data_IF_754203626059
#
_entry.id   IF_754203626059
#
_cell.length_a   1.000
_cell.length_b   1.000
_cell.length_c   1.000
_cell.angle_alpha   90.00
_cell.angle_beta   90.00
_cell.angle_gamma   90.00
#
_symmetry.space_group_name_H-M   'P 1'
#
loop_
_entity.id
_entity.type
_entity.pdbx_description
1 polymer ?
#
# COMPACT_ATOMS: atom_id res chain seq x y z
N UNK A 1 -2.45 11.08 -6.39
CA UNK A 1 -1.14 12.10 -5.81
C UNK A 1 -0.35 12.22 -6.70
N UNK A 2 -0.02 13.64 -6.52
CA UNK A 2 1.13 14.19 -7.39
C UNK A 2 2.09 14.92 -7.13
N UNK A 3 3.17 15.36 -7.66
CA UNK A 3 3.99 16.50 -7.19
C UNK A 3 3.65 17.64 -7.62
N UNK A 4 3.23 17.66 -8.42
CA UNK A 4 3.15 18.51 -10.11
C UNK A 4 1.55 18.57 -9.70
N UNK A 5 0.44 19.81 -9.36
CA UNK A 5 -0.52 19.88 -9.29
C UNK A 5 -1.23 20.41 -10.70
N UNK A 6 -0.45 21.24 -11.07
CA UNK A 6 -0.84 21.93 -12.53
C UNK A 6 -1.48 20.83 -13.89
N UNK A 7 -0.77 19.72 -12.86
CA UNK A 7 -1.02 18.42 -14.02
C UNK A 7 -2.83 18.15 -13.43
N UNK A 8 -3.11 18.65 -12.57
CA UNK A 8 -4.69 17.99 -11.92
C UNK A 8 -5.32 18.04 -13.10
N UNK A 9 -5.91 18.73 -13.43
CA UNK A 9 -6.64 19.30 -14.68
C UNK A 9 -6.29 18.27 -16.00
N UNK A 10 -5.63 17.87 -16.22
CA UNK A 10 -4.92 16.59 -17.25
C UNK A 10 -5.56 15.41 -16.58
N UNK A 11 -5.26 15.30 -15.42
CA UNK A 11 -5.63 13.44 -14.64
C UNK A 11 -7.37 13.55 -14.87
N UNK A 12 -7.77 14.88 -14.23
CA UNK A 12 -9.60 14.78 -14.21
C UNK A 12 -9.80 14.63 -15.40
N UNK A 13 -9.54 15.60 -16.55
CA UNK A 13 -10.04 15.09 -17.76
C UNK A 13 -9.65 14.03 -18.30
N UNK A 14 -8.57 13.54 -18.34
CA UNK A 14 -7.92 11.93 -18.72
C UNK A 14 -8.42 11.24 -17.46
N UNK A 15 -9.46 10.54 -17.08
CA UNK A 15 -9.89 9.83 -16.32
C UNK A 15 -11.07 8.98 -16.89
N UNK A 16 -10.82 7.37 -16.52
CA UNK A 16 -11.82 7.10 -17.25
C UNK A 16 -13.24 7.29 -16.50
N UNK A 17 -13.31 8.15 -15.30
CA UNK A 17 -14.30 8.66 -14.86
C UNK A 17 -15.16 9.45 -16.26
N UNK A 18 -14.92 10.46 -16.66
CA UNK A 18 -15.51 10.84 -17.33
C UNK A 18 -15.17 11.00 -18.97
N UNK A 19 -14.31 10.10 -19.34
CA UNK A 19 -13.87 10.05 -20.32
C UNK A 19 -13.92 8.60 -21.11
N UNK A 20 -14.08 8.08 -22.19
CA UNK A 20 -14.27 7.29 -22.39
C UNK A 20 -12.57 6.34 -22.87
N UNK A 21 -12.55 5.19 -22.81
CA UNK A 21 -11.13 4.56 -23.08
C UNK A 21 -11.55 3.42 -24.06
N UNK A 22 -10.39 3.37 -24.90
CA UNK A 22 -10.18 2.14 -25.76
C UNK A 22 -9.31 1.02 -25.38
N UNK A 23 -9.62 -0.03 -25.93
CA UNK A 23 -8.62 -1.79 -25.20
C UNK A 23 -8.61 -2.43 -26.28
N UNK A 24 -7.40 -3.59 -26.47
CA UNK A 24 -8.13 -4.66 -26.98
C UNK A 24 -8.66 -5.74 -26.15
N UNK A 25 -9.89 -5.73 -26.81
CA UNK A 25 -10.18 -7.18 -26.50
C UNK A 25 -10.21 -8.43 -27.09
N UNK A 26 -9.37 -9.58 -26.80
CA UNK A 26 -8.86 -10.59 -27.13
C UNK A 26 -10.30 -11.86 -26.73
N UNK A 27 -10.28 -12.62 -27.16
CA UNK A 27 -11.42 -13.80 -27.32
C UNK A 27 -10.48 -14.58 -25.71
N UNK A 28 -11.86 -15.10 -25.35
CA UNK A 28 -11.41 -15.26 -24.18
C UNK A 28 -11.21 -16.99 -24.10
N UNK A 29 -11.45 -17.62 -24.97
CA UNK A 29 -10.67 -19.09 -24.98
C UNK A 29 -8.96 -19.12 -25.28
N UNK A 30 -9.02 -17.87 -25.92
CA UNK A 30 -7.21 -18.02 -26.37
C UNK A 30 -6.62 -16.82 -25.25
N UNK A 31 -7.48 -16.11 -24.37
CA UNK A 31 -6.97 -15.41 -23.32
C UNK A 31 -6.60 -16.38 -22.26
N UNK A 32 -7.64 -17.46 -21.84
CA UNK A 32 -7.56 -18.76 -20.73
C UNK A 32 -6.79 -19.39 -21.46
N UNK A 33 -6.21 -19.61 -22.57
CA UNK A 33 -4.71 -20.84 -23.14
C UNK A 33 -3.77 -19.97 -22.86
N UNK A 34 -3.64 -18.71 -22.87
CA UNK A 34 -2.54 -17.87 -23.02
C UNK A 34 -1.92 -17.09 -21.68
N UNK A 35 -2.62 -16.66 -20.90
CA UNK A 35 -2.49 -15.83 -19.66
C UNK A 35 -1.59 -16.17 -18.99
N UNK A 36 -1.08 -17.43 -18.91
CA UNK A 36 0.16 -17.76 -18.01
C UNK A 36 1.65 -17.71 -19.07
N UNK A 37 1.51 -17.40 -20.18
CA UNK A 37 2.58 -17.42 -21.64
C UNK A 37 3.19 -15.80 -21.08
N UNK A 38 4.77 -15.45 -20.51
CA UNK A 38 5.14 -14.39 -20.00
C UNK A 38 5.47 -13.39 -21.58
N UNK A 39 5.02 -14.43 -22.64
CA UNK A 39 5.12 -13.07 -24.04
C UNK A 39 3.60 -13.02 -24.64
N UNK A 40 2.66 -13.51 -24.24
CA UNK A 40 0.97 -12.72 -24.28
C UNK A 40 1.07 -11.91 -23.93
N UNK A 41 1.15 -10.69 -24.10
CA UNK A 41 0.85 -9.12 -24.21
C UNK A 41 -0.04 -8.85 -24.94
N UNK A 42 -1.16 -8.29 -24.27
CA UNK A 42 -2.53 -7.39 -25.03
C UNK A 42 -2.33 -6.41 -25.19
N UNK A 43 -2.23 -5.88 -26.52
CA UNK A 43 -1.84 -4.92 -27.17
C UNK A 43 -2.55 -3.59 -26.48
N UNK A 44 -2.28 -2.67 -26.63
CA UNK A 44 -2.97 -1.25 -25.83
C UNK A 44 -2.60 -0.26 -26.74
N UNK A 45 -2.46 -0.84 -28.03
CA UNK A 45 -3.10 0.93 -29.20
C UNK A 45 -3.70 -0.42 -30.22
N UNK A 46 -4.57 0.40 -31.38
CA UNK A 46 -5.23 -0.04 -32.33
C UNK A 46 -4.67 -0.97 -33.06
N UNK A 47 -3.87 -0.53 -33.71
CA UNK A 47 -3.03 -0.97 -34.74
C UNK A 47 -2.41 -2.26 -34.55
N UNK A 48 -2.06 -2.87 -33.25
CA UNK A 48 -1.59 -3.68 -32.84
C UNK A 48 -2.35 -4.94 -32.40
N UNK A 49 -3.55 -4.54 -31.79
CA UNK A 49 -4.58 -5.15 -31.40
C UNK A 49 -5.44 -5.76 -32.65
N UNK A 50 -5.68 -5.09 -33.60
CA UNK A 50 -5.88 -5.53 -35.39
C UNK A 50 -5.21 -6.40 -35.92
N UNK A 51 -3.91 -5.91 -35.71
CA UNK A 51 -2.71 -7.03 -36.19
C UNK A 51 -2.70 -8.05 -34.81
N UNK A 52 -3.01 -8.21 -33.99
CA UNK A 52 -2.78 -9.43 -33.07
C UNK A 52 -2.65 -10.82 -33.10
N UNK A 53 -1.18 -11.17 -32.81
CA UNK A 53 -0.91 -12.51 -33.69
C UNK A 53 0.14 -12.81 -32.04
N UNK A 54 -0.16 -14.79 -32.25
CA UNK A 54 0.66 -15.69 -30.93
C UNK A 54 1.36 -16.47 -32.41
N UNK A 55 2.65 -16.90 -31.59
CA UNK A 55 3.24 -17.44 -32.72
C UNK A 55 2.51 -17.41 -34.50
N UNK A 56 3.32 -16.08 -34.80
CA UNK A 56 2.38 -15.77 -36.61
C UNK A 56 0.76 -16.84 -36.77
N UNK A 57 0.28 -16.91 -35.60
CA UNK A 57 -1.30 -16.88 -35.65
C UNK A 57 -2.08 -16.14 -35.63
N UNK A 58 -3.00 -15.70 -36.54
CA UNK A 58 -3.90 -14.42 -36.03
C UNK A 58 -4.92 -14.49 -34.78
N UNK A 59 -4.72 -14.03 -33.81
CA UNK A 59 -6.05 -13.86 -32.66
C UNK A 59 -6.95 -12.82 -33.03
N UNK A 60 -7.97 -13.40 -33.07
CA UNK A 60 -9.49 -12.67 -32.86
C UNK A 60 -9.41 -11.58 -31.81
N UNK A 61 -9.00 -10.54 -32.37
CA UNK A 61 -9.24 -9.42 -31.09
C UNK A 61 -10.24 -7.82 -31.76
N UNK A 62 -10.76 -7.49 -31.14
CA UNK A 62 -11.53 -6.39 -31.48
C UNK A 62 -11.07 -5.20 -30.47
N UNK A 63 -10.78 -3.90 -31.57
CA UNK A 63 -10.03 -2.59 -30.62
C UNK A 63 -11.70 -2.05 -30.29
N UNK A 64 -12.00 -2.27 -29.21
CA UNK A 64 -13.47 -1.43 -28.28
C UNK A 64 -12.89 -0.46 -27.49
N UNK A 65 -14.45 0.33 -27.50
CA UNK A 65 -14.57 1.38 -26.90
C UNK A 65 -15.23 0.68 -25.40
N UNK A 66 -14.85 1.23 -24.28
CA UNK A 66 -15.25 0.61 -23.26
C UNK A 66 -15.67 2.63 -22.58
N UNK A 67 -17.05 2.76 -22.32
CA UNK A 67 -17.77 3.63 -21.93
C UNK A 67 -16.98 4.47 -20.87
N UNK A 68 -17.16 5.81 -20.52
CA UNK A 68 -16.96 6.77 -19.55
C UNK A 68 -17.91 6.03 -18.04
N UNK A 69 -17.27 6.08 -17.08
CA UNK A 69 -18.10 5.80 -15.67
C UNK A 69 -19.19 6.33 -15.40
N UNK A 70 -19.16 7.89 -15.83
CA UNK A 70 -20.53 8.84 -15.76
C UNK A 70 -20.21 9.15 -14.57
N UNK A 71 -18.55 9.55 -13.69
CA UNK A 71 -19.08 9.60 -12.21
C UNK A 71 -17.65 10.46 -12.23
N UNK A 72 -18.16 12.01 -10.94
CA UNK A 72 -17.09 12.53 -10.97
C UNK A 72 -15.82 12.60 -10.77
N UNK A 73 -14.85 13.47 -11.67
CA UNK A 73 -13.42 12.90 -12.06
C UNK A 73 -12.52 12.48 -10.88
N UNK A 74 -11.74 12.02 -10.98
CA UNK A 74 -10.81 11.95 -9.53
C UNK A 74 -10.32 12.66 -8.64
N UNK A 75 -10.01 12.79 -7.66
CA UNK A 75 -9.45 13.70 -6.20
C UNK A 75 -8.13 13.61 -6.86
N UNK A 76 -7.34 14.97 -7.41
CA UNK A 76 -6.03 14.95 -7.52
C UNK A 76 -5.64 16.26 -6.45
N UNK A 77 -4.59 15.44 -5.51
CA UNK A 77 -3.77 15.81 -4.30
C UNK A 77 -2.48 16.28 -4.77
N UNK A 78 -1.84 17.39 -3.90
CA UNK A 78 -0.45 17.07 -3.91
C UNK A 78 0.24 15.94 -2.91
N UNK A 79 0.97 15.10 -3.52
CA UNK A 79 1.78 13.68 -2.92
C UNK A 79 1.91 14.55 -1.28
N UNK A 80 1.85 13.75 -0.45
CA UNK A 80 2.40 14.05 1.49
C UNK A 80 3.94 14.13 1.26
N UNK A 81 5.05 14.52 1.78
CA UNK A 81 5.98 14.68 1.70
C UNK A 81 6.70 12.88 2.29
N UNK A 82 7.44 13.05 1.65
CA UNK A 82 8.36 11.72 2.27
C UNK A 82 9.80 11.65 2.09
N UNK A 83 10.64 10.59 2.81
CA UNK A 83 12.10 10.46 2.24
C UNK A 83 11.99 9.66 0.98
N UNK A 84 12.87 10.35 0.11
CA UNK A 84 13.38 9.76 -1.46
C UNK A 84 14.35 8.18 -0.74
N UNK A 85 13.55 7.13 -1.57
CA UNK A 85 13.91 5.58 -2.26
C UNK A 85 13.87 5.22 -0.28
N UNK A 86 12.38 5.53 0.40
CA UNK A 86 12.40 4.21 1.63
C UNK A 86 10.95 4.62 1.80
N UNK A 87 10.51 3.77 0.75
CA UNK A 87 9.09 2.93 0.57
C UNK A 87 8.06 3.88 1.23
N UNK A 88 7.97 5.10 0.83
CA UNK A 88 6.93 6.13 1.16
C UNK A 88 6.88 6.64 3.01
N UNK A 89 8.11 6.29 3.62
CA UNK A 89 8.29 6.72 5.05
C UNK A 89 8.09 8.17 4.61
N UNK A 90 6.80 9.06 5.53
CA UNK A 90 6.54 9.97 5.49
C UNK A 90 6.88 10.87 7.04
N UNK A 91 5.86 11.80 7.32
CA UNK A 91 6.07 12.52 8.53
C UNK A 91 6.20 11.48 9.71
N UNK A 92 6.80 11.76 10.98
CA UNK A 92 6.60 11.09 12.14
C UNK A 92 6.82 9.81 12.08
N UNK A 93 7.53 8.69 11.06
CA UNK A 93 7.72 7.97 10.23
C UNK A 93 6.77 6.89 10.91
N UNK A 94 5.34 7.57 9.41
CA UNK A 94 4.36 6.64 9.10
C UNK A 94 4.63 7.16 7.45
N UNK A 95 4.14 5.59 7.08
CA UNK A 95 3.57 5.79 5.75
C UNK A 95 2.60 6.77 5.07
N UNK A 96 2.91 6.91 3.90
CA UNK A 96 1.95 7.74 2.92
C UNK A 96 0.74 7.26 2.91
N UNK A 97 -0.18 7.43 2.96
CA UNK A 97 -1.42 7.16 2.76
C UNK A 97 -2.70 8.03 1.64
N UNK A 98 -3.53 7.43 0.86
CA UNK A 98 -4.28 8.22 0.55
C UNK A 98 -5.46 7.21 0.71
N UNK A 99 -6.56 8.08 1.99
CA UNK A 99 -7.85 7.49 2.04
C UNK A 99 -8.60 7.81 0.78
N UNK A 100 -9.04 5.72 0.34
CA UNK A 100 -10.27 6.26 -0.89
C UNK A 100 -11.52 5.83 -0.03
N UNK A 101 -12.50 6.75 -0.48
CA UNK A 101 -13.72 6.56 -0.49
C UNK A 101 -14.43 5.70 -1.45
N UNK A 102 -14.53 4.18 -1.24
CA UNK A 102 -15.53 3.86 -2.03
C UNK A 102 -16.80 4.44 -2.69
N UNK A 103 -17.21 4.22 -3.84
CA UNK A 103 -18.78 5.05 -4.11
C UNK A 103 -19.35 4.14 -4.28
N UNK A 104 -20.81 4.66 -3.66
CA UNK A 104 -21.43 3.57 -3.74
C UNK A 104 -22.13 2.71 -5.66
N UNK A 105 -22.91 1.97 -5.29
CA UNK A 105 -23.50 1.77 -6.67
C UNK A 105 -22.43 0.30 -7.66
N UNK A 106 -21.02 0.81 -6.89
CA UNK A 106 -19.64 0.26 -7.77
C UNK A 106 -19.87 -1.30 -7.48
N UNK A 107 -20.87 -2.22 -6.35
CA UNK A 107 -20.44 -3.49 -5.93
C UNK A 107 -20.32 -4.41 -6.92
N UNK A 108 -19.54 -4.99 -6.08
CA UNK A 108 -18.83 -6.15 -7.79
C UNK A 108 -17.83 -7.15 -7.08
N UNK A 109 -18.11 -8.28 -7.06
CA UNK A 109 -17.11 -9.77 -6.78
C UNK A 109 -15.90 -9.78 -7.41
N UNK A 110 -15.66 -9.03 -8.46
CA UNK A 110 -13.87 -8.82 -8.95
C UNK A 110 -13.99 -7.87 -9.71
N UNK A 111 -13.14 -6.82 -8.52
CA UNK A 111 -12.76 -5.98 -8.49
C UNK A 111 -11.13 -5.98 -8.71
N UNK A 112 -10.62 -5.04 -9.53
CA UNK A 112 -8.76 -4.77 -9.84
C UNK A 112 -8.44 -3.49 -9.06
N UNK A 113 -7.65 -3.34 -7.68
CA UNK A 113 -7.04 -2.35 -7.98
C UNK A 113 -5.56 -2.30 -8.18
N UNK A 114 -5.36 -1.77 -9.37
CA UNK A 114 -4.00 -1.75 -9.88
C UNK A 114 -2.97 -0.47 -9.28
N UNK A 115 -1.76 -0.12 -8.77
CA UNK A 115 -1.42 1.13 -8.06
C UNK A 115 0.10 0.95 -9.41
N UNK A 116 0.48 2.22 -9.74
CA UNK A 116 1.75 2.37 -10.38
C UNK A 116 2.24 3.05 -9.75
N UNK A 117 3.94 3.47 -9.63
CA UNK A 117 4.07 4.62 -9.24
C UNK A 117 5.75 4.09 -10.06
N UNK A 118 6.12 5.36 -10.63
CA UNK A 118 7.42 5.50 -11.43
C UNK A 118 8.40 5.91 -10.65
N UNK A 119 9.67 5.86 -10.64
CA UNK A 119 10.94 6.51 -9.77
C UNK A 119 11.37 8.03 -10.81
N UNK A 120 11.04 8.77 -10.36
CA UNK A 120 12.24 10.54 -10.43
C UNK A 120 12.22 10.74 -9.33
N UNK A 121 13.63 11.58 -9.72
CA UNK A 121 13.93 12.43 -8.87
C UNK A 121 13.95 14.01 -9.70
N UNK A 122 13.72 14.77 -8.62
CA UNK A 122 13.64 16.59 -8.96
C UNK A 122 14.74 16.82 -9.81
N UNK A 123 15.83 16.29 -9.94
CA UNK A 123 16.76 16.39 -10.64
C UNK A 123 16.74 16.73 -11.87
N UNK A 124 15.57 16.10 -12.70
CA UNK A 124 15.70 16.69 -14.08
C UNK A 124 14.27 16.32 -14.36
N UNK A 125 13.92 16.76 -15.75
CA UNK A 125 11.98 16.63 -15.93
C UNK A 125 11.55 15.19 -16.19
N UNK A 126 11.09 14.89 -14.69
CA UNK A 126 10.51 13.55 -15.09
C UNK A 126 9.37 12.85 -15.95
N UNK A 127 8.80 14.08 -16.34
CA UNK A 127 7.44 13.29 -17.24
C UNK A 127 7.45 12.93 -18.33
N UNK A 128 9.16 13.55 -19.27
CA UNK A 128 9.30 12.98 -20.79
C UNK A 128 10.45 12.12 -20.51
N UNK A 129 11.10 11.83 -19.28
CA UNK A 129 12.40 10.67 -18.76
C UNK A 129 11.62 9.47 -19.05
N UNK A 130 11.65 8.85 -19.77
CA UNK A 130 10.84 6.96 -19.70
C UNK A 130 12.72 6.27 -19.97
N UNK A 131 12.30 5.10 -19.86
CA UNK A 131 13.34 3.86 -20.10
C UNK A 131 14.15 4.21 -21.69
N UNK A 132 13.62 5.03 -22.75
CA UNK A 132 14.79 5.58 -23.76
C UNK A 132 16.05 6.86 -22.75
N UNK A 133 15.42 7.15 -22.23
CA UNK A 133 16.44 8.05 -21.79
C UNK A 133 17.33 7.37 -20.69
N UNK A 134 17.67 6.05 -20.34
CA UNK A 134 18.63 5.92 -19.40
C UNK A 134 20.07 5.61 -20.42
N UNK A 135 21.19 5.55 -19.52
CA UNK A 135 22.20 4.78 -20.64
C UNK A 135 22.39 3.09 -20.95
N UNK A 136 22.69 3.17 -21.81
CA UNK A 136 23.40 1.84 -22.55
C UNK A 136 24.46 1.09 -22.30
N UNK A 137 25.39 1.81 -21.37
CA UNK A 137 26.31 1.28 -20.67
C UNK A 137 27.05 2.34 -19.65
N UNK A 138 27.90 1.44 -18.39
CA UNK A 138 28.08 2.05 -17.53
C UNK A 138 29.41 3.44 -17.42
N UNK A 139 29.93 3.80 -18.68
CA UNK A 139 30.45 4.70 -19.05
C UNK A 139 29.94 6.05 -19.40
N UNK A 140 28.93 5.73 -20.35
CA UNK A 140 28.46 6.90 -20.74
C UNK A 140 27.41 7.62 -19.44
N UNK A 141 27.36 8.67 -20.22
CA UNK A 141 26.20 9.89 -19.44
C UNK A 141 24.67 8.97 -19.90
N UNK A 142 23.77 9.74 -18.88
CA UNK A 142 22.05 9.58 -19.14
C UNK A 142 22.26 10.39 -20.16
N UNK A 143 20.80 9.50 -21.19
CA UNK A 143 20.34 10.55 -22.20
C UNK A 143 19.56 11.54 -21.86
N UNK A 144 19.56 12.24 -20.96
CA UNK A 144 18.53 13.10 -20.08
C UNK A 144 19.29 14.57 -20.99
N UNK A 145 18.31 14.99 -21.36
CA UNK A 145 18.78 16.52 -21.91
C UNK A 145 18.55 17.97 -20.12
N UNK A 146 19.72 18.14 -20.11
CA UNK A 146 19.70 19.57 -19.07
C UNK A 146 19.90 20.48 -19.35
N UNK A 147 19.64 20.80 -20.96
CA UNK A 147 19.72 22.27 -21.21
C UNK A 147 18.83 22.71 -20.67
N UNK A 148 17.52 22.66 -21.07
CA UNK A 148 16.31 23.58 -20.07
C UNK A 148 16.59 23.70 -18.69
N UNK A 149 17.07 22.74 -18.04
CA UNK A 149 17.20 22.79 -16.61
C UNK A 149 18.33 24.11 -16.25
N UNK A 150 19.24 24.11 -17.20
CA UNK A 150 20.27 24.95 -16.91
C UNK A 150 20.37 26.55 -17.96
N UNK A 151 19.26 26.53 -18.64
CA UNK A 151 19.15 27.60 -19.64
C UNK A 151 20.69 27.68 -20.78
N UNK A 152 20.75 26.35 -21.43
CA UNK A 152 21.42 26.39 -22.07
C UNK A 152 20.75 25.94 -23.65
N UNK A 153 21.13 26.53 -24.66
CA UNK A 153 20.77 26.64 -26.33
C UNK A 153 20.36 24.59 -26.78
N UNK A 154 20.95 23.76 -26.67
CA UNK A 154 20.91 22.77 -27.08
C UNK A 154 21.55 22.15 -25.98
N UNK A 155 21.28 20.37 -25.91
CA UNK A 155 22.04 19.12 -25.42
C UNK A 155 22.94 19.24 -25.56
N UNK A 156 23.72 19.28 -27.00
CA UNK A 156 25.56 19.13 -27.27
C UNK A 156 26.14 20.16 -26.18
N UNK A 157 25.59 21.35 -26.07
CA UNK A 157 26.03 22.56 -25.44
C UNK A 157 26.24 22.36 -24.45
N UNK A 158 24.87 21.64 -23.58
CA UNK A 158 25.07 21.29 -22.17
C UNK A 158 25.67 20.08 -21.77
N UNK A 159 25.66 18.98 -22.66
CA UNK A 159 27.24 17.71 -22.73
C UNK A 159 28.52 18.45 -22.52
N UNK A 160 28.88 19.01 -23.47
CA UNK A 160 30.06 19.65 -23.87
C UNK A 160 30.51 20.88 -22.48
N UNK A 161 29.50 21.22 -21.86
CA UNK A 161 29.97 21.71 -20.25
C UNK A 161 29.98 21.16 -19.52
N UNK A 162 29.74 19.70 -19.72
CA UNK A 162 29.52 18.60 -18.60
C UNK A 162 28.19 18.67 -17.50
N UNK A 163 27.40 19.02 -17.78
CA UNK A 163 26.21 18.78 -17.64
C UNK A 163 25.34 17.75 -18.35
N UNK A 164 25.81 16.44 -17.86
CA UNK A 164 25.42 15.41 -18.16
C UNK A 164 25.59 14.61 -16.85
N UNK A 165 24.25 13.90 -16.20
CA UNK A 165 24.77 12.47 -15.11
C UNK A 165 25.25 11.61 -16.05
N UNK A 166 25.85 11.39 -15.13
CA UNK A 166 26.85 9.66 -14.82
C UNK A 166 27.06 8.94 -14.14
N UNK A 167 27.17 7.81 -14.51
CA UNK A 167 27.48 6.63 -13.24
C UNK A 167 28.56 6.87 -12.40
N UNK A 168 28.10 7.01 -11.08
CA UNK A 168 29.31 6.88 -10.42
C UNK A 168 30.46 8.25 -10.14
N UNK A 169 29.30 9.48 -10.12
CA UNK A 169 30.36 10.53 -10.61
C UNK A 169 31.10 11.12 -9.43
N UNK A 170 32.70 11.35 -9.61
CA UNK A 170 33.26 12.01 -8.58
C UNK A 170 33.09 13.35 -8.62
N UNK A 171 32.71 13.94 -7.90
CA UNK A 171 31.99 15.24 -7.35
C UNK A 171 33.06 16.46 -6.59
N UNK A 172 33.74 16.84 -7.24
CA UNK A 172 34.49 18.06 -6.37
C UNK A 172 33.79 18.97 -5.74
N UNK A 173 33.77 18.61 -4.65
CA UNK A 173 32.92 19.74 -3.44
C UNK A 173 33.77 20.74 -2.84
N UNK A 174 35.14 20.79 -2.74
CA UNK A 174 36.17 21.45 -2.29
C UNK A 174 37.10 22.24 -2.81
N UNK A 175 37.07 23.66 -3.42
CA UNK A 175 37.60 23.98 -4.00
C UNK A 175 39.26 24.29 -3.43
N UNK A 176 40.38 24.15 -3.85
CA UNK A 176 41.71 23.94 -3.13
C UNK A 176 42.26 22.45 -2.19
N UNK A 177 41.22 21.76 -2.17
CA UNK A 177 41.71 20.02 -1.82
C UNK A 177 41.83 19.14 -2.72
N UNK A 178 42.56 18.43 -3.42
CA UNK A 178 42.38 17.08 -4.13
C UNK A 178 41.93 16.06 -3.84
N UNK A 179 40.56 16.29 -3.23
CA UNK A 179 39.35 15.06 -2.58
C UNK A 179 38.38 15.23 -3.74
N UNK A 180 37.85 14.15 -4.35
CA UNK A 180 36.70 14.11 -4.60
C UNK A 180 35.73 13.12 -4.03
N UNK A 181 34.17 13.00 -3.81
CA UNK A 181 33.72 12.06 -3.24
C UNK A 181 33.15 11.16 -4.22
N UNK A 182 32.89 9.88 -4.83
CA UNK A 182 32.34 9.25 -5.58
C UNK A 182 30.78 9.63 -5.19
N UNK A 183 29.64 9.24 -5.81
CA UNK A 183 28.39 9.14 -5.41
C UNK A 183 27.67 7.69 -6.43
N UNK A 184 26.98 6.89 -5.44
CA UNK A 184 26.68 5.35 -6.54
C UNK A 184 25.00 5.80 -7.15
N UNK A 185 25.33 6.11 -8.31
CA UNK A 185 24.05 6.89 -8.91
C UNK A 185 24.05 5.79 -10.09
N UNK A 186 23.28 5.03 -10.43
CA UNK A 186 23.03 4.24 -11.39
C UNK A 186 21.83 5.12 -12.98
N UNK A 187 22.32 5.43 -14.23
CA UNK A 187 21.88 6.55 -14.98
C UNK A 187 21.14 5.31 -15.79
N UNK A 188 21.04 4.19 -15.97
CA UNK A 188 20.25 3.21 -16.37
C UNK A 188 19.11 3.25 -15.70
N UNK A 189 18.59 3.68 -14.53
CA UNK A 189 17.51 3.02 -13.57
C UNK A 189 16.40 4.70 -13.21
N UNK A 190 16.84 5.92 -14.46
CA UNK A 190 16.45 6.84 -14.21
C UNK A 190 14.97 6.93 -14.64
N UNK A 191 15.06 6.79 -15.61
CA UNK A 191 13.55 6.68 -16.57
C UNK A 191 13.04 5.04 -16.52
N UNK A 192 12.57 4.90 -14.94
CA UNK A 192 11.43 3.59 -15.17
C UNK A 192 10.21 3.65 -14.54
N UNK A 193 9.29 2.65 -14.52
CA UNK A 193 8.04 2.27 -13.30
C UNK A 193 9.17 1.12 -12.38
N UNK A 194 9.13 1.54 -11.52
CA UNK A 194 9.29 1.05 -9.86
C UNK A 194 8.56 -0.23 -9.72
N UNK A 195 7.46 0.40 -9.42
CA UNK A 195 6.54 -0.98 -9.09
C UNK A 195 5.50 -0.45 -10.02
N UNK A 196 4.65 -1.70 -10.15
CA UNK A 196 3.20 -2.05 -11.17
C UNK A 196 2.67 -2.94 -10.01
N UNK A 197 1.47 -2.69 -9.27
CA UNK A 197 0.90 -3.97 -8.58
C UNK A 197 -0.33 -3.79 -8.30
N UNK A 198 -1.04 -5.15 -8.75
CA UNK A 198 -2.47 -5.31 -9.36
C UNK A 198 -2.58 -6.36 -7.75
N UNK A 199 -3.79 -5.96 -7.17
CA UNK A 199 -4.71 -6.35 -6.52
C UNK A 199 -5.97 -6.52 -6.86
N UNK A 200 -6.55 -7.93 -6.50
CA UNK A 200 -7.84 -8.58 -6.58
C UNK A 200 -8.54 -8.85 -5.27
N UNK A 201 -10.00 -7.79 -5.50
CA UNK A 201 -10.54 -7.76 -4.35
C UNK A 201 -11.87 -7.86 -4.63
N UNK A 202 -13.04 -7.87 -3.63
CA UNK A 202 -14.34 -7.74 -3.88
C UNK A 202 -14.65 -6.45 -3.40
N UNK A 203 -15.93 -5.92 -3.91
CA UNK A 203 -16.67 -4.77 -3.20
C UNK A 203 -18.08 -5.15 -2.80
N UNK A 204 -18.65 -5.31 -1.50
CA UNK A 204 -19.54 -6.01 -0.90
C UNK A 204 -20.75 -4.41 -1.28
N UNK A 205 -21.95 -5.17 -1.24
CA UNK A 205 -22.76 -4.51 -1.27
C UNK A 205 -22.96 -3.71 0.50
N UNK A 206 -23.02 -2.54 0.65
CA UNK A 206 -23.31 -1.93 1.95
C UNK A 206 -24.65 -2.58 2.45
N UNK A 207 -24.87 -2.91 3.69
CA UNK A 207 -26.08 -3.21 4.58
C UNK A 207 -26.75 -2.09 4.93
N UNK A 208 -28.06 -2.78 4.88
CA UNK A 208 -28.96 -1.14 4.66
C UNK A 208 -29.47 -0.49 6.13
N UNK A 209 -28.90 -1.04 6.86
CA UNK A 209 -28.62 -1.11 8.75
C UNK A 209 -27.59 0.12 8.56
N UNK A 210 -26.16 0.23 7.89
CA UNK A 210 -25.23 0.93 7.71
C UNK A 210 -25.08 2.30 6.63
N UNK A 211 -26.24 2.50 5.90
CA UNK A 211 -26.21 3.18 4.58
C UNK A 211 -25.68 4.36 5.34
N UNK A 212 -26.08 5.41 6.17
CA UNK A 212 -25.55 6.52 6.13
C UNK A 212 -23.98 6.81 7.58
N UNK A 213 -23.65 5.80 8.00
CA UNK A 213 -22.69 5.80 8.49
C UNK A 213 -20.98 5.61 8.13
N UNK A 214 -20.02 6.05 8.77
CA UNK A 214 -18.94 6.20 8.12
C UNK A 214 -18.08 4.81 8.47
N UNK A 215 -17.76 4.06 7.67
CA UNK A 215 -17.07 2.21 7.95
C UNK A 215 -15.49 2.65 7.65
N UNK A 216 -14.94 2.37 8.44
CA UNK A 216 -13.75 2.78 8.63
C UNK A 216 -12.72 1.21 8.44
N UNK A 217 -11.99 1.16 7.11
CA UNK A 217 -11.41 -0.24 6.86
C UNK A 217 -9.95 -0.44 7.82
N UNK A 218 -9.98 -1.16 8.90
CA UNK A 218 -8.32 -1.89 9.56
C UNK A 218 -7.81 -3.48 8.56
N UNK A 219 -6.48 -2.96 8.01
CA UNK A 219 -6.26 -4.33 7.20
C UNK A 219 -4.90 -4.46 7.77
N UNK A 220 -3.84 -5.30 7.17
CA UNK A 220 -3.20 -5.25 7.37
C UNK A 220 -2.26 -5.44 5.89
N UNK A 221 -1.04 -4.83 6.43
CA UNK A 221 -0.09 -4.48 5.00
C UNK A 221 0.68 -5.57 5.02
N UNK A 222 1.95 -5.87 4.21
CA UNK A 222 3.51 -6.26 4.14
C UNK A 222 3.29 -7.91 4.31
N UNK A 223 4.59 -8.08 4.14
CA UNK A 223 4.96 -9.75 4.28
C UNK A 223 5.32 -10.43 5.37
N UNK A 224 5.63 -11.65 5.16
CA UNK A 224 5.88 -12.88 6.39
C UNK A 224 7.28 -12.63 5.33
N UNK A 225 8.45 -12.65 7.15
CA UNK A 225 9.19 -11.94 6.53
C UNK A 225 10.67 -11.11 8.11
N UNK A 226 11.58 -11.09 8.09
CA UNK A 226 12.46 -10.22 8.28
C UNK A 226 12.58 -8.65 7.30
N UNK A 227 13.14 -8.01 7.93
CA UNK A 227 13.17 -6.68 6.62
C UNK A 227 14.21 -6.95 5.36
N UNK A 228 15.07 -7.74 5.68
CA UNK A 228 16.14 -8.06 4.38
C UNK A 228 14.99 -9.26 3.79
N UNK A 229 14.68 -9.92 4.05
CA UNK A 229 13.53 -11.50 3.34
C UNK A 229 12.36 -10.56 2.74
N UNK A 230 11.88 -9.25 3.00
CA UNK A 230 10.71 -9.19 1.87
C UNK A 230 11.06 -8.01 1.24
N UNK A 231 11.92 -6.98 1.73
CA UNK A 231 12.65 -6.13 0.43
C UNK A 231 12.30 -6.92 -0.89
N UNK A 232 11.92 -5.76 -1.80
CA UNK A 232 11.29 -4.12 -1.47
C UNK A 232 9.97 -4.00 -0.77
N UNK A 233 9.00 -5.05 -0.57
CA UNK A 233 8.09 -4.98 0.13
C UNK A 233 8.29 -4.38 1.96
N UNK A 234 7.52 -4.57 2.92
CA UNK A 234 7.66 -4.58 3.98
C UNK A 234 7.45 -5.54 4.94
N UNK A 235 7.96 -5.33 6.10
CA UNK A 235 7.08 -6.29 7.25
C UNK A 235 5.26 -6.05 7.35
N UNK A 236 5.06 -7.16 8.17
CA UNK A 236 3.70 -7.09 8.63
C UNK A 236 3.34 -6.05 9.52
N UNK A 237 2.38 -5.14 9.09
CA UNK A 237 2.13 -4.23 10.14
C UNK A 237 0.68 -4.03 10.00
N UNK A 238 -0.16 -3.17 10.75
CA UNK A 238 -1.35 -2.83 10.57
C UNK A 238 -1.81 -1.55 10.07
N UNK A 239 -2.57 -1.36 9.08
CA UNK A 239 -3.07 -0.45 8.59
C UNK A 239 -4.47 0.33 8.88
N UNK A 240 -4.81 1.81 8.95
CA UNK A 240 -3.53 2.23 9.60
C UNK A 240 -2.95 1.63 10.81
N UNK A 241 -2.43 2.11 11.46
CA UNK A 241 -1.41 1.89 12.35
C UNK A 241 -2.03 2.57 14.02
N UNK A 242 -3.00 3.59 13.79
CA UNK A 242 -3.46 4.60 14.15
C UNK A 242 -4.67 4.84 13.76
N UNK A 243 -5.85 4.37 13.98
CA UNK A 243 -7.57 4.62 13.67
C UNK A 243 -7.74 5.79 14.49
N UNK A 244 -7.97 6.82 14.16
CA UNK A 244 -9.10 7.97 14.89
C UNK A 244 -10.27 8.19 14.23
N UNK A 245 -11.38 7.41 15.34
CA UNK A 245 -12.55 7.44 14.75
C UNK A 245 -14.10 7.75 15.91
N UNK A 246 -14.90 8.16 15.42
CA UNK A 246 -16.27 9.03 16.88
C UNK A 246 -16.75 7.62 16.86
N UNK A 247 -17.78 7.82 18.23
CA UNK A 247 -18.34 6.93 18.49
C UNK A 247 -19.68 6.42 17.76
N UNK A 248 -20.07 6.83 16.52
CA UNK A 248 -21.15 6.40 15.96
C UNK A 248 -20.04 5.96 14.76
N UNK A 249 -19.09 5.42 14.63
CA UNK A 249 -18.55 5.15 13.32
C UNK A 249 -18.14 3.85 13.76
N UNK A 250 -18.23 3.10 12.46
CA UNK A 250 -17.91 1.54 12.66
C UNK A 250 -16.29 1.19 11.93
N UNK A 251 -15.66 0.23 12.56
CA UNK A 251 -14.71 -0.18 12.09
C UNK A 251 -14.59 -1.72 11.54
N UNK A 252 -14.66 -1.99 9.99
CA UNK A 252 -14.72 -3.16 9.25
C UNK A 252 -13.29 -3.88 9.26
N UNK A 253 -13.15 -4.61 10.46
CA UNK A 253 -11.78 -5.36 10.84
C UNK A 253 -11.51 -6.56 9.98
N UNK A 254 -10.61 -6.77 8.38
CA UNK A 254 -10.84 -7.78 7.61
C UNK A 254 -9.39 -7.62 6.80
N UNK A 255 -8.58 -8.92 6.89
CA UNK A 255 -7.00 -8.79 6.16
C UNK A 255 -7.18 -10.36 5.44
N UNK A 256 -6.28 -10.36 4.55
CA UNK A 256 -5.92 -11.73 4.26
C UNK A 256 -4.57 -11.94 4.03
N UNK A 257 -3.98 -13.17 4.82
CA UNK A 257 -2.75 -13.58 4.99
C UNK A 257 -2.67 -14.42 4.25
N UNK A 258 -1.46 -15.14 3.42
CA UNK A 258 -0.91 -16.11 2.97
C UNK A 258 -0.19 -17.95 3.39
N UNK A 259 -0.44 -18.83 2.60
CA UNK A 259 -0.12 -20.03 2.73
C UNK A 259 0.97 -20.03 1.46
N UNK A 260 1.38 -18.90 0.65
CA UNK A 260 2.86 -19.19 -0.43
C UNK A 260 3.94 -18.31 -0.24
N UNK A 261 3.87 -18.16 1.30
CA UNK A 261 5.16 -17.38 1.48
C UNK A 261 6.65 -18.29 1.22
N UNK A 262 7.58 -17.57 0.78
CA UNK A 262 8.65 -18.45 1.19
C UNK A 262 9.35 -19.19 2.73
N UNK A 263 9.68 -20.40 2.12
CA UNK A 263 9.77 -21.23 3.53
C UNK A 263 10.76 -20.80 4.17
N UNK A 264 11.82 -20.13 3.73
CA UNK A 264 12.69 -19.85 4.70
C UNK A 264 12.72 -18.20 4.86
N UNK A 265 11.53 -17.70 4.79
CA UNK A 265 11.58 -16.18 5.78
C UNK A 265 10.60 -16.75 7.11
N UNK A 266 10.97 -15.46 8.02
CA UNK A 266 11.30 -15.77 9.39
C UNK A 266 9.94 -15.55 9.72
N UNK A 267 9.24 -15.94 11.01
CA UNK A 267 8.24 -15.53 11.25
C UNK A 267 7.33 -17.15 12.51
N UNK A 268 6.40 -16.56 12.88
CA UNK A 268 5.30 -17.86 13.74
C UNK A 268 4.91 -18.92 13.06
N UNK A 269 4.19 -20.06 13.80
CA UNK A 269 3.43 -21.27 13.19
C UNK A 269 4.17 -21.36 11.70
N UNK A 270 3.54 -22.27 11.64
CA UNK A 270 4.10 -23.03 10.08
C UNK A 270 4.30 -22.62 8.92
N UNK A 271 5.35 -23.09 8.70
CA UNK A 271 6.48 -22.19 7.48
C UNK A 271 5.73 -22.19 6.17
N UNK A 272 5.77 -20.99 5.60
CA UNK A 272 5.50 -20.81 4.40
C UNK A 272 3.48 -20.38 4.40
N UNK A 273 3.34 -20.26 5.39
CA UNK A 273 1.58 -19.94 5.55
C UNK A 273 2.12 -18.43 7.13
N UNK A 274 1.05 -17.36 7.07
CA UNK A 274 1.11 -15.93 8.02
C UNK A 274 -0.61 -16.23 8.24
N UNK A 275 -0.92 -15.81 9.46
CA UNK A 275 -2.49 -15.19 9.39
C UNK A 275 -2.09 -13.99 10.80
N UNK A 276 -2.80 -13.30 10.86
CA UNK A 276 -2.55 -12.03 11.66
C UNK A 276 -3.59 -11.67 12.37
N UNK A 277 -3.60 -11.75 13.74
CA UNK A 277 -5.33 -11.57 14.72
C UNK A 277 -4.98 -10.31 15.29
N UNK A 278 -5.97 -10.24 16.53
CA UNK A 278 -5.92 -8.67 17.10
C UNK A 278 -5.99 -9.86 18.29
N UNK A 279 -5.28 -8.72 19.54
CA UNK A 279 -5.42 -8.64 20.99
C UNK A 279 -5.05 -7.69 21.26
N UNK A 280 -5.97 -7.64 23.08
CA UNK A 280 -5.74 -6.07 23.91
C UNK A 280 -4.17 -6.47 24.20
N UNK A 281 -3.82 -5.59 24.39
CA UNK A 281 -2.59 -5.25 24.98
C UNK A 281 -2.53 -5.37 26.44
N UNK A 282 -1.56 -5.48 27.34
CA UNK A 282 -1.07 -5.51 29.12
C UNK A 282 -1.35 -3.82 29.37
N UNK A 283 -2.14 -3.91 30.56
CA UNK A 283 -2.42 -2.58 30.70
C UNK A 283 -1.32 -2.35 30.93
N UNK A 284 -0.75 -0.64 32.04
CA UNK A 284 0.59 0.01 31.80
C UNK A 284 1.30 -0.76 32.77
N UNK A 285 2.36 -0.87 32.57
CA UNK A 285 3.42 -1.77 33.48
C UNK A 285 4.48 -0.62 33.92
N UNK A 286 4.39 0.53 33.16
CA UNK A 286 5.60 1.81 33.53
C UNK A 286 5.01 3.41 33.46
N UNK A 287 5.55 4.01 33.91
CA UNK A 287 4.98 5.34 33.73
C UNK A 287 5.68 5.64 32.07
N UNK A 288 4.80 6.48 31.09
CA UNK A 288 5.45 7.03 29.86
C UNK A 288 4.89 8.60 30.29
N UNK A 289 5.82 9.19 29.26
CA UNK A 289 6.04 10.84 29.02
C UNK A 289 4.60 10.94 28.41
N UNK A 290 4.09 11.69 29.01
CA UNK A 290 2.57 12.69 28.76
C UNK A 290 1.47 11.40 28.10
N UNK A 291 1.13 10.14 28.44
CA UNK A 291 0.22 9.48 27.72
C UNK A 291 -1.10 10.02 27.78
N UNK A 292 -1.45 10.08 28.85
CA UNK A 292 -3.13 10.66 28.94
C UNK A 292 -3.29 12.45 27.78
N UNK A 293 -2.08 13.46 28.32
CA UNK A 293 -2.30 14.33 27.32
C UNK A 293 -1.96 14.11 26.11
N UNK A 294 -1.54 13.25 26.02
CA UNK A 294 -1.15 12.70 23.94
C UNK A 294 -2.52 12.47 23.42
N UNK A 295 -3.49 12.13 24.55
CA UNK A 295 -4.59 11.77 23.79
C UNK A 295 -6.07 12.79 24.20
N UNK A 296 -5.32 13.39 24.84
CA UNK A 296 -6.45 14.60 25.67
C UNK A 296 -7.41 14.06 26.61
N UNK A 297 -6.74 13.11 27.31
CA UNK A 297 -7.80 13.02 28.67
C UNK A 297 -8.41 11.80 28.64
N UNK A 298 -8.41 10.85 27.54
CA UNK A 298 -9.17 9.47 27.03
C UNK A 298 -8.59 8.69 28.16
N UNK A 299 -9.74 7.64 28.39
CA UNK A 299 -9.27 6.19 28.93
C UNK A 299 -8.38 5.64 28.22
N UNK A 300 -7.06 4.92 28.77
CA UNK A 300 -6.34 3.93 27.57
C UNK A 300 -6.19 2.52 27.99
N UNK A 301 -6.79 2.15 27.27
CA UNK A 301 -7.00 0.26 27.59
C UNK A 301 -5.45 -0.43 26.58
N UNK A 302 -4.69 -0.63 27.68
CA UNK A 302 -3.33 -1.91 27.57
C UNK A 302 -2.37 -0.18 26.95
N UNK A 303 -0.90 -0.67 27.05
CA UNK A 303 0.29 -0.39 26.63
C UNK A 303 0.99 -0.39 25.98
N UNK A 304 1.51 0.84 24.37
CA UNK A 304 1.75 0.37 23.15
C UNK A 304 3.04 -0.42 23.39
N UNK A 305 3.70 0.26 24.49
CA UNK A 305 4.87 -0.41 24.76
C UNK A 305 5.00 -1.83 25.04
N UNK A 306 4.06 -2.64 25.76
CA UNK A 306 3.97 -3.60 26.74
C UNK A 306 4.00 -4.61 25.37
N UNK A 307 4.19 -5.95 25.40
CA UNK A 307 4.53 -6.94 24.34
C UNK A 307 3.53 -8.04 24.69
N UNK A 308 2.62 -8.26 25.89
CA UNK A 308 1.57 -9.64 26.34
C UNK A 308 0.68 -9.16 25.95
N UNK A 309 -0.10 -9.92 25.54
CA UNK A 309 -1.43 -9.46 26.29
C UNK A 309 -2.41 -9.24 27.20
N UNK A 310 -3.48 -8.85 27.13
CA UNK A 310 -4.20 -8.73 28.74
C UNK A 310 -5.22 -10.06 28.65
N UNK A 311 -5.31 -10.53 29.63
CA UNK A 311 -6.25 -11.58 30.40
C UNK A 311 -7.98 -10.84 29.24
N UNK A 312 -8.85 -11.85 29.03
CA UNK A 312 -9.98 -11.10 28.47
C UNK A 312 -10.73 -10.48 29.19
N UNK A 313 -10.62 -11.43 30.75
CA UNK A 313 -11.63 -10.56 31.82
C UNK A 313 -11.41 -9.44 32.44
N UNK A 314 -10.50 -8.61 31.65
CA UNK A 314 -9.79 -7.80 31.88
C UNK A 314 -10.59 -6.41 31.43
N UNK A 315 -10.92 -6.94 29.60
CA UNK A 315 -11.57 -5.93 28.80
C UNK A 315 -13.44 -6.28 29.18
N UNK A 316 -13.79 -5.02 29.70
CA UNK A 316 -15.07 -5.29 30.26
C UNK A 316 -15.72 -4.49 29.10
N UNK A 317 -15.94 -3.60 28.35
CA UNK A 317 -16.83 -3.30 27.33
C UNK A 317 -15.98 -2.23 26.24
N UNK A 318 -15.96 -3.05 24.74
CA UNK A 318 -15.33 -2.36 24.25
C UNK A 318 -16.37 -2.25 22.71
N UNK A 319 -16.92 -3.00 22.42
CA UNK A 319 -17.96 -3.10 21.42
C UNK A 319 -19.31 -3.73 21.78
N UNK A 320 -20.21 -2.83 22.27
CA UNK A 320 -21.84 -2.84 22.67
C UNK A 320 -21.77 -3.64 23.72
N UNK A 321 -22.32 -4.03 24.18
CA UNK A 321 -22.71 -4.72 25.51
C UNK A 321 -21.16 -5.72 25.96
N UNK A 322 -21.06 -5.95 27.59
CA UNK A 322 -19.69 -6.61 28.02
C UNK A 322 -19.86 -8.02 27.16
N UNK A 323 -20.77 -8.96 26.98
CA UNK A 323 -20.66 -10.10 26.78
C UNK A 323 -20.60 -10.15 24.65
N UNK A 324 -20.98 -9.68 24.25
CA UNK A 324 -20.54 -9.12 22.50
C UNK A 324 -19.23 -8.55 22.69
N UNK A 325 -18.60 -7.67 23.29
CA UNK A 325 -17.60 -7.93 23.38
C UNK A 325 -16.26 -8.86 23.56
N UNK A 326 -16.68 -9.54 24.34
CA UNK A 326 -15.95 -11.05 24.63
C UNK A 326 -15.98 -11.83 23.95
N UNK A 327 -17.22 -12.10 22.96
CA UNK A 327 -17.26 -12.65 21.77
C UNK A 327 -16.51 -12.62 20.83
N UNK A 328 -16.87 -10.89 20.51
CA UNK A 328 -16.10 -10.21 19.13
C UNK A 328 -14.13 -10.51 19.62
N UNK A 329 -14.02 -10.55 20.93
CA UNK A 329 -12.24 -10.26 21.35
C UNK A 329 -11.94 -11.64 20.68
N UNK A 330 -12.26 -12.52 21.66
CA UNK A 330 -12.23 -14.15 21.54
C UNK A 330 -12.03 -14.46 19.99
N UNK A 331 -13.65 -13.92 18.61
CA UNK A 331 -12.94 -14.46 17.57
C UNK A 331 -12.27 -13.90 16.98
N UNK A 332 -11.66 -12.70 16.98
CA UNK A 332 -10.62 -12.14 16.70
C UNK A 332 -9.14 -12.60 17.39
N UNK A 333 -9.23 -12.86 18.05
CA UNK A 333 -8.01 -13.40 19.10
C UNK A 333 -7.82 -14.98 18.33
N UNK A 334 -8.80 -16.01 17.77
CA UNK A 334 -8.54 -17.04 17.57
C UNK A 334 -8.45 -17.40 16.01
N UNK A 335 -9.33 -16.04 15.32
CA UNK A 335 -9.27 -16.03 14.03
C UNK A 335 -11.22 -17.63 13.81
N UNK A 336 -11.80 -17.50 14.62
CA UNK A 336 -12.74 -18.06 14.00
C UNK A 336 -14.09 -17.90 13.03
N UNK A 337 -14.62 -19.07 13.06
CA UNK A 337 -14.14 -20.49 12.53
C UNK A 337 -12.72 -21.34 11.82
N UNK A 338 -12.10 -21.95 12.72
CA UNK A 338 -10.98 -22.52 11.84
C UNK A 338 -10.84 -23.25 11.10
N UNK A 339 -9.83 -23.97 10.57
CA UNK A 339 -10.92 -24.26 9.00
C UNK A 339 -10.45 -25.98 9.14
N UNK A 340 -9.81 -26.71 10.52
CA UNK A 340 -9.37 -27.78 10.26
C UNK A 340 -9.23 -28.05 12.17
N UNK A 341 -9.58 -29.23 12.72
CA UNK A 341 -9.52 -30.21 14.13
C UNK A 341 -7.71 -29.69 14.17
N UNK A 342 -7.47 -29.50 15.21
CA UNK A 342 -5.88 -29.51 15.47
C UNK A 342 -5.64 -28.35 16.44
N UNK A 343 -4.04 -27.93 16.87
CA UNK A 343 -3.58 -26.76 17.60
C UNK A 343 -3.95 -25.64 17.17
N UNK A 344 -4.60 -24.93 17.62
CA UNK A 344 -4.25 -23.02 17.83
C UNK A 344 -3.41 -22.01 18.09
N UNK A 345 -2.43 -22.71 18.83
CA UNK A 345 -1.85 -22.20 19.60
C UNK A 345 -1.09 -21.01 18.69
N UNK A 346 -0.64 -21.36 17.42
CA UNK A 346 -0.04 -20.27 16.79
C UNK A 346 -1.02 -20.15 15.53
N UNK A 347 -2.03 -20.64 15.50
CA UNK A 347 -3.08 -19.91 14.48
C UNK A 347 -3.26 -20.71 12.77
N UNK A 348 -2.20 -21.80 13.11
CA UNK A 348 -2.01 -23.10 12.09
C UNK A 348 -3.08 -23.38 11.12
N UNK A 349 -4.40 -23.57 12.03
CA UNK A 349 -5.56 -24.33 11.56
C UNK A 349 -6.71 -23.20 10.64
N UNK A 350 -6.02 -21.25 11.29
CA UNK A 350 -7.23 -20.57 10.36
C UNK A 350 -7.28 -20.47 9.17
N UNK A 351 -7.89 -19.92 8.84
CA UNK A 351 -8.16 -19.17 7.15
C UNK A 351 -7.46 -17.66 6.89
N UNK A 352 -6.67 -18.31 5.70
CA UNK A 352 -6.06 -16.58 5.37
C UNK A 352 -6.66 -15.49 5.37
N UNK A 353 -7.55 -15.69 4.64
CA UNK A 353 -8.80 -14.55 4.78
C UNK A 353 -9.23 -14.54 6.32
N UNK A 354 -9.46 -12.88 7.01
CA UNK A 354 -10.40 -13.13 8.16
C UNK A 354 -11.46 -11.90 7.84
N UNK A 355 -12.34 -11.88 8.42
CA UNK A 355 -13.54 -11.16 8.25
C UNK A 355 -14.61 -11.03 9.15
N UNK A 356 -14.47 -10.17 10.43
CA UNK A 356 -15.33 -9.90 11.30
C UNK A 356 -16.50 -9.30 10.90
N UNK A 357 -16.63 -8.24 10.00
CA UNK A 357 -17.64 -7.43 10.00
C UNK A 357 -17.47 -6.00 10.36
N UNK A 358 -18.10 -5.32 9.86
CA UNK A 358 -17.99 -3.67 11.33
C UNK A 358 -18.46 -4.00 12.30
N UNK A 359 -18.05 -2.97 13.24
CA UNK A 359 -18.27 -3.00 14.31
C UNK A 359 -18.32 -1.70 15.06
N UNK A 360 -18.94 -1.45 15.96
CA UNK A 360 -18.98 -0.24 16.48
C UNK A 360 -18.28 0.11 17.85
N UNK A 361 -17.42 1.23 17.86
CA UNK A 361 -16.65 1.35 19.25
C UNK A 361 -17.66 2.58 19.84
N UNK A 362 -18.81 1.67 20.29
CA UNK A 362 -19.42 2.98 21.19
C UNK A 362 -18.76 3.75 22.60
N UNK A 363 -17.83 3.38 22.92
CA UNK A 363 -17.23 3.96 24.16
C UNK A 363 -16.21 4.75 23.57
N UNK A 364 -15.64 6.17 24.22
CA UNK A 364 -14.90 6.52 24.16
C UNK A 364 -13.55 6.14 24.88
N UNK A 365 -12.36 6.39 24.31
CA UNK A 365 -10.63 5.43 24.73
C UNK A 365 -9.75 5.54 23.47
N UNK A 366 -8.84 4.67 24.51
CA UNK A 366 -7.67 4.44 23.57
C UNK A 366 -7.69 2.96 23.45
N UNK A 367 -7.60 1.96 22.50
CA UNK A 367 -7.30 0.72 22.30
C UNK A 367 -6.29 0.36 21.90
N UNK A 368 -5.33 0.18 22.97
CA UNK A 368 -3.98 -0.44 22.37
C UNK A 368 -3.78 -1.88 21.78
N UNK A 369 -3.34 -2.71 20.74
CA UNK A 369 -3.61 -3.98 20.30
C UNK A 369 -2.24 -4.62 19.45
N UNK A 370 -2.24 -6.12 19.29
CA UNK A 370 -1.19 -6.81 19.22
C UNK A 370 -1.64 -7.76 18.30
N UNK A 371 -0.72 -8.52 17.06
CA UNK A 371 -0.42 -9.40 16.31
C UNK A 371 0.06 -10.29 17.39
N UNK A 372 -0.54 -11.30 17.83
CA UNK A 372 0.34 -12.56 18.43
C UNK A 372 1.09 -13.49 17.80
N UNK A 373 0.93 -13.48 16.67
CA UNK A 373 1.79 -14.46 15.24
C UNK A 373 3.12 -13.59 14.93
N UNK A 374 2.52 -12.06 14.94
CA UNK A 374 3.49 -11.31 14.16
C UNK A 374 4.29 -10.61 15.10
N UNK A 375 4.14 -10.90 16.56
CA UNK A 375 4.96 -10.46 17.05
C UNK A 375 5.86 -10.97 17.91
N UNK A 376 7.21 -10.71 16.77
CA UNK A 376 8.54 -11.77 17.60
C UNK A 376 9.42 -10.86 17.63
N UNK A 377 9.95 -10.78 19.64
CA UNK A 377 10.68 -9.85 19.95
C UNK A 377 11.74 -9.21 19.63
N UNK A 378 12.55 -10.06 18.95
CA UNK A 378 13.75 -9.89 17.93
C UNK A 378 14.14 -8.76 17.35
N UNK A 379 13.12 -8.31 16.45
CA UNK A 379 12.76 -8.16 14.69
C UNK A 379 11.57 -7.34 14.60
N UNK A 380 10.15 -7.63 15.45
CA UNK A 380 8.88 -7.52 14.87
C UNK A 380 8.26 -7.61 15.64
N UNK A 381 7.09 -6.02 15.59
CA UNK A 381 6.36 -5.87 16.42
C UNK A 381 5.20 -4.97 16.00
N UNK A 382 4.08 -5.95 15.30
CA UNK A 382 2.83 -5.96 14.45
C UNK A 382 1.90 -5.07 15.70
N UNK A 383 1.64 -4.08 16.04
CA UNK A 383 1.02 -3.53 16.73
C UNK A 383 0.30 -2.15 16.23
N UNK A 384 -1.47 -2.16 16.61
CA UNK A 384 -2.08 -0.79 15.95
C UNK A 384 -2.67 -0.20 17.61
N UNK A 385 -3.33 0.69 17.25
CA UNK A 385 -4.25 1.66 17.96
C UNK A 385 -5.73 2.51 17.52
N UNK A 386 -6.49 2.12 18.01
CA UNK A 386 -7.89 2.50 17.79
C UNK A 386 -7.84 3.80 18.98
N UNK A 387 -8.08 5.35 18.48
CA UNK A 387 -8.59 6.35 19.48
C UNK A 387 -9.93 6.50 18.64
N UNK A 388 -10.89 6.59 19.96
CA UNK A 388 -12.30 6.64 20.32
C UNK A 388 -12.62 7.99 20.58
N UNK A 389 -13.27 8.68 20.03
CA UNK A 389 -13.76 10.41 20.57
C UNK A 389 -15.20 10.70 20.22
N UNK A 390 -15.67 11.18 20.83
CA UNK A 390 -17.36 11.45 21.08
C UNK A 390 -17.57 12.25 19.59
N UNK A 391 -18.79 11.80 18.73
CA UNK A 391 -19.23 12.51 17.73
C UNK A 391 -19.32 14.09 17.59
N UNK A 392 -19.84 14.65 18.97
CA UNK A 392 -19.46 15.78 19.09
C UNK A 392 -18.63 16.53 19.37
N UNK A 393 -17.52 16.06 19.11
CA UNK A 393 -15.73 17.08 19.38
C UNK A 393 -15.31 16.80 18.51
N UNK A 394 -15.87 16.88 16.92
CA UNK A 394 -15.32 17.79 15.79
C UNK A 394 -15.57 18.07 15.22
#
# INVERSE_FOLDING_TARGET
MTNNVERCDYYQKESNNVKSRWGCVVDRNKLNRFYRWPLFIIPDNKEDCENFEIFRQPVSANWTEFPAHDIPPPKCIKAPWSRDNHNGNGIGGNFNTYDWVIPEGIAHEKCVLRMRYNISTNDYESWNTDASSNTDSDTDGSKIDLSKTFKLPNKETAEARGYVFKNNPDVQMFPGLDVKLTLAINTAQFGRTFQDRSHVFEIRQRPAELKDVTIHNLNVRGKRGNNQQVYPAVEYDFVPNTLEINTNDYVHIQWTGSDRNPHNNAGNGRRGTDRNNMVVLKNKVYPEGTPGLAYGGLDVLGQYGANYPMHLDNVTRLIGASTETRAVLQKMALLAPPRYGGHMFLLDNAKAYYDVGPLQFAKEGVFHYMCTRNNAFTNRSQKGRIIVRDASSK
#
